data_IF_954867514805
#
_entry.id   IF_954867514805
#
_cell.length_a   1.000
_cell.length_b   1.000
_cell.length_c   1.000
_cell.angle_alpha   90.00
_cell.angle_beta   90.00
_cell.angle_gamma   90.00
#
_symmetry.space_group_name_H-M   'P 1'
#
loop_
_entity.id
_entity.type
_entity.pdbx_description
1 polymer ?
#
# COMPACT_ATOMS: atom_id res chain seq x y z
N UNK A 1 -10.76 -15.52 -10.98
CA UNK A 1 -9.71 -15.45 -10.09
C UNK A 1 -8.51 -15.50 -10.14
N UNK A 2 -8.12 -16.25 -11.29
CA UNK A 2 -6.52 -16.37 -11.33
C UNK A 2 -6.15 -15.30 -12.02
N UNK A 3 -6.50 -14.60 -13.30
CA UNK A 3 -6.39 -13.74 -14.44
C UNK A 3 -6.25 -12.32 -13.26
N UNK A 4 -7.22 -12.17 -12.38
CA UNK A 4 -7.20 -10.81 -11.66
C UNK A 4 -6.22 -10.68 -10.43
N UNK A 5 -5.50 -12.04 -10.01
CA UNK A 5 -4.43 -12.56 -9.01
C UNK A 5 -3.35 -11.77 -10.15
N UNK A 6 -3.00 -12.56 -11.61
CA UNK A 6 -2.13 -12.21 -12.10
C UNK A 6 -1.85 -10.90 -13.32
N UNK A 7 -3.24 -10.02 -13.12
CA UNK A 7 -2.94 -8.87 -13.46
C UNK A 7 -2.40 -7.98 -12.23
N UNK A 8 -2.74 -8.01 -10.80
CA UNK A 8 -2.20 -7.47 -9.72
C UNK A 8 -0.49 -7.47 -9.35
N UNK A 9 0.08 -8.99 -10.08
CA UNK A 9 1.08 -8.84 -9.91
C UNK A 9 1.86 -8.58 -11.09
N UNK A 10 1.40 -8.48 -12.49
CA UNK A 10 1.79 -7.29 -13.36
C UNK A 10 1.69 -5.72 -12.70
N UNK A 11 0.81 -5.70 -12.42
CA UNK A 11 0.78 -4.21 -11.71
C UNK A 11 1.44 -3.85 -10.67
N UNK A 12 1.95 -4.46 -9.67
CA UNK A 12 3.49 -5.03 -8.89
C UNK A 12 4.33 -4.98 -9.48
N UNK A 13 4.49 -5.64 -10.58
CA UNK A 13 5.51 -5.80 -11.62
C UNK A 13 6.04 -4.46 -12.35
N UNK A 14 4.78 -3.55 -12.25
CA UNK A 14 4.96 -1.97 -13.24
C UNK A 14 4.91 -2.23 -14.47
N UNK A 15 4.16 -3.74 -15.11
CA UNK A 15 4.24 -3.94 -16.51
C UNK A 15 2.95 -3.46 -16.86
N UNK A 16 1.86 -3.33 -16.18
CA UNK A 16 0.27 -3.12 -16.38
C UNK A 16 0.05 -2.14 -15.32
N UNK A 17 -0.90 -1.36 -15.99
CA UNK A 17 -1.51 0.20 -15.05
C UNK A 17 -3.50 -0.34 -14.53
N UNK A 18 -3.86 0.60 -13.54
CA UNK A 18 -5.35 0.70 -13.08
C UNK A 18 -5.82 1.02 -14.56
N UNK A 19 -5.68 1.71 -15.69
CA UNK A 19 -6.84 1.01 -17.01
C UNK A 19 -6.47 -0.40 -17.35
N UNK A 20 -6.26 -1.43 -17.00
CA UNK A 20 -6.14 -2.80 -17.23
C UNK A 20 -7.45 -3.31 -16.24
N UNK A 21 -7.87 -2.67 -15.18
CA UNK A 21 -8.75 -3.05 -14.47
C UNK A 21 -10.19 -2.96 -14.98
N UNK A 22 -11.14 -3.26 -14.72
CA UNK A 22 -12.60 -3.04 -14.78
C UNK A 22 -12.75 -1.98 -13.70
N UNK A 23 -13.66 -1.12 -13.97
CA UNK A 23 -14.21 0.12 -13.34
C UNK A 23 -15.08 -0.46 -12.36
N UNK A 24 -15.38 -1.55 -11.24
CA UNK A 24 -16.29 -2.05 -11.17
C UNK A 24 -16.17 -1.82 -8.84
N UNK A 25 -17.19 -1.11 -8.45
CA UNK A 25 -16.98 -1.01 -7.10
C UNK A 25 -17.20 -2.44 -6.20
N UNK A 26 -17.80 -3.73 -6.82
CA UNK A 26 -17.78 -4.97 -6.34
C UNK A 26 -16.12 -5.41 -6.10
N UNK A 27 -15.23 -5.00 -7.87
CA UNK A 27 -13.96 -5.84 -7.47
C UNK A 27 -13.25 -4.59 -6.19
N UNK A 28 -13.57 -3.32 -6.26
CA UNK A 28 -12.91 -2.53 -5.57
C UNK A 28 -13.17 -2.59 -3.64
N UNK A 29 -14.76 -3.29 -3.93
CA UNK A 29 -14.72 -3.81 -2.60
C UNK A 29 -14.15 -5.36 -2.12
N UNK A 30 -14.00 -5.99 -3.08
CA UNK A 30 -12.99 -7.01 -3.19
C UNK A 30 -11.89 -7.28 -2.85
N UNK A 31 -11.52 -6.19 -3.18
CA UNK A 31 -9.77 -6.26 -3.31
C UNK A 31 -9.59 -5.47 -1.79
N UNK A 32 -9.96 -4.52 -1.59
CA UNK A 32 -9.83 -3.17 0.09
C UNK A 32 -10.10 -4.59 1.20
N UNK A 33 -11.33 -5.65 0.90
CA UNK A 33 -11.63 -6.84 2.04
C UNK A 33 -10.28 -7.72 1.60
N UNK A 34 -10.27 -7.89 0.80
CA UNK A 34 -8.74 -8.94 0.45
C UNK A 34 -7.58 -8.01 1.63
N UNK A 35 -7.53 -7.29 0.97
CA UNK A 35 -6.21 -6.33 1.60
C UNK A 35 -6.46 -6.47 3.18
N UNK A 36 -7.68 -6.15 3.84
CA UNK A 36 -7.65 -6.40 4.89
C UNK A 36 -7.80 -7.78 5.45
N UNK A 37 -7.89 -8.53 5.11
CA UNK A 37 -8.11 -10.33 5.27
C UNK A 37 -6.69 -10.79 5.53
N UNK A 38 -5.72 -9.96 4.53
CA UNK A 38 -4.02 -10.64 4.27
C UNK A 38 -3.57 -10.16 5.29
N UNK A 39 -3.95 -8.64 5.89
CA UNK A 39 -3.09 -7.78 7.13
C UNK A 39 -4.04 -8.54 8.82
N UNK A 40 -4.83 -8.57 8.51
CA UNK A 40 -5.32 -9.85 9.72
C UNK A 40 -5.02 -10.75 9.71
N UNK A 41 -4.42 -11.43 8.94
CA UNK A 41 -3.65 -12.81 8.82
C UNK A 41 -2.67 -13.18 9.04
N UNK A 42 -1.93 -11.79 8.54
CA UNK A 42 -0.13 -11.09 8.69
C UNK A 42 -0.06 -10.59 10.69
N UNK A 43 -1.50 -9.81 10.98
CA UNK A 43 -1.23 -9.88 12.61
C UNK A 43 -1.30 -11.17 13.28
N UNK A 44 -1.82 -12.13 12.80
CA UNK A 44 -2.24 -13.44 13.44
C UNK A 44 -0.84 -14.29 13.73
N UNK A 45 0.16 -14.05 12.53
CA UNK A 45 1.47 -15.04 12.36
C UNK A 45 2.19 -14.23 13.21
N UNK A 46 2.15 -12.82 12.96
CA UNK A 46 3.35 -11.80 13.56
C UNK A 46 2.70 -11.46 15.21
N UNK A 47 3.57 -11.63 16.04
CA UNK A 47 2.77 -10.91 17.67
C UNK A 47 2.84 -9.90 17.04
N UNK A 48 1.43 -9.44 17.70
CA UNK A 48 0.81 -7.85 17.45
C UNK A 48 1.93 -6.98 18.13
N UNK A 49 2.15 -5.92 17.14
CA UNK A 49 2.74 -4.58 18.36
C UNK A 49 1.75 -4.40 18.98
N UNK A 50 2.57 -4.12 20.52
CA UNK A 50 1.13 -3.59 21.10
C UNK A 50 0.48 -2.59 20.96
N UNK A 51 -0.36 -2.13 21.08
CA UNK A 51 -1.13 -1.42 20.84
C UNK A 51 -2.49 -1.51 19.79
N UNK A 52 -3.22 -0.36 19.40
CA UNK A 52 -4.34 -0.70 18.26
C UNK A 52 -4.20 -0.75 16.94
N UNK A 53 -3.57 -1.76 16.90
CA UNK A 53 -3.25 -2.55 15.25
C UNK A 53 -4.31 -2.15 14.05
N UNK A 54 -5.79 -2.74 14.63
CA UNK A 54 -6.94 -3.03 14.18
C UNK A 54 -7.17 -1.21 13.85
N UNK A 55 -7.52 -0.77 14.60
CA UNK A 55 -7.77 0.85 14.20
C UNK A 55 -6.68 1.23 13.14
N UNK A 56 -5.66 1.05 13.87
CA UNK A 56 -4.87 1.63 12.57
C UNK A 56 -4.58 1.07 11.01
N UNK A 57 -4.95 -0.23 10.61
CA UNK A 57 -5.58 -0.29 9.84
C UNK A 57 -6.67 -0.51 8.68
N UNK A 58 -7.83 0.12 9.80
CA UNK A 58 -9.03 0.57 9.67
C UNK A 58 -8.94 2.32 9.01
N UNK A 59 -7.92 3.08 9.64
CA UNK A 59 -7.74 4.41 10.05
C UNK A 59 -6.57 4.28 8.28
N UNK A 60 -5.57 3.32 7.90
CA UNK A 60 -4.84 3.46 6.63
C UNK A 60 -5.95 3.13 5.87
N UNK A 61 -7.14 2.48 5.98
CA UNK A 61 -7.89 1.77 4.52
C UNK A 61 -8.29 3.46 4.38
N UNK A 62 -9.32 3.19 5.79
CA UNK A 62 -9.80 5.28 5.08
C UNK A 62 -9.05 6.06 4.74
N UNK A 63 -8.05 6.74 5.12
CA UNK A 63 -6.85 7.40 4.85
C UNK A 63 -7.15 7.35 2.66
N UNK A 64 -6.64 6.08 2.69
CA UNK A 64 -5.85 5.67 1.32
C UNK A 64 -7.26 6.05 0.26
N UNK A 65 -8.38 5.80 0.96
CA UNK A 65 -10.05 5.96 -0.16
C UNK A 65 -10.14 7.24 -0.15
N UNK A 66 -10.01 7.94 0.89
CA UNK A 66 -10.19 9.81 1.13
C UNK A 66 -9.17 10.49 0.18
N UNK A 67 -7.52 10.24 0.14
CA UNK A 67 -6.17 10.36 -0.29
C UNK A 67 -7.08 10.52 -1.82
N UNK A 68 -7.41 9.49 -2.18
CA UNK A 68 -7.62 9.11 -3.57
C UNK A 68 -8.88 9.85 -4.57
N UNK A 69 -9.74 9.74 -3.54
CA UNK A 69 -11.32 10.21 -3.97
C UNK A 69 -10.96 11.74 -3.82
N UNK A 70 -10.23 12.77 -3.05
CA UNK A 70 -9.83 14.58 -2.93
C UNK A 70 -9.04 14.33 -4.28
N UNK A 71 -7.42 13.70 -4.48
CA UNK A 71 -6.88 13.82 -5.02
C UNK A 71 -7.16 13.99 -6.87
N UNK A 72 -8.31 12.83 -7.10
CA UNK A 72 -8.99 12.43 -8.34
C UNK A 72 -10.10 13.44 -8.58
N UNK A 73 -10.72 13.48 -7.48
CA UNK A 73 -11.99 15.18 -8.02
C UNK A 73 -11.12 16.43 -8.11
N UNK A 74 -9.83 16.42 -7.34
CA UNK A 74 -9.47 17.93 -7.16
C UNK A 74 -8.85 18.36 -8.92
N UNK A 75 -8.54 17.13 -9.19
CA UNK A 75 -8.04 16.81 -11.02
C UNK A 75 -8.97 16.91 -12.14
N UNK A 76 -9.80 16.93 -11.54
CA UNK A 76 -10.86 16.42 -12.85
C UNK A 76 -10.61 15.30 -13.25
N UNK A 77 -11.00 14.21 -12.65
CA UNK A 77 -10.31 12.77 -13.00
C UNK A 77 -11.11 11.60 -12.29
N UNK A 78 -12.18 11.50 -11.72
CA UNK A 78 -13.18 10.93 -10.88
C UNK A 78 -13.36 9.73 -11.05
N UNK A 79 -13.78 9.66 -12.60
CA UNK A 79 -13.81 8.48 -13.17
C UNK A 79 -12.82 7.30 -13.16
N UNK A 80 -11.43 7.75 -12.45
CA UNK A 80 -10.64 7.54 -12.72
C UNK A 80 -10.44 6.28 -10.69
N UNK A 81 -11.69 7.11 -10.17
CA UNK A 81 -11.31 6.39 -8.81
C UNK A 81 -11.33 4.87 -8.83
N UNK A 82 -12.72 4.18 -9.03
CA UNK A 82 -12.37 3.11 -8.59
C UNK A 82 -11.47 1.97 -9.34
N UNK A 83 -10.88 2.30 -10.49
CA UNK A 83 -9.94 1.72 -11.23
C UNK A 83 -8.28 1.92 -10.49
N UNK A 84 -8.28 3.05 -9.96
CA UNK A 84 -6.85 3.65 -9.81
C UNK A 84 -7.00 3.12 -8.25
N UNK A 85 -8.20 2.80 -7.13
CA UNK A 85 -8.02 2.25 -5.68
C UNK A 85 -7.99 1.00 -5.54
N UNK A 86 -8.77 0.04 -6.77
CA UNK A 86 -8.57 -1.43 -6.62
C UNK A 86 -7.11 -1.78 -7.12
N UNK A 87 -6.01 -0.62 -8.19
CA UNK A 87 -5.03 -1.18 -8.19
C UNK A 87 -4.00 -1.05 -7.39
N UNK A 88 -4.55 -0.10 -6.57
CA UNK A 88 -3.99 0.13 -4.92
C UNK A 88 -3.87 -0.85 -4.04
N UNK A 89 -5.33 -1.28 -3.86
CA UNK A 89 -5.52 -2.32 -2.75
C UNK A 89 -4.72 -3.46 -3.37
N UNK A 90 -5.25 -3.78 -4.63
CA UNK A 90 -4.85 -5.16 -4.92
C UNK A 90 -3.45 -5.21 -5.70
N UNK A 91 -2.22 -4.52 -5.68
CA UNK A 91 -0.82 -4.27 -5.38
C UNK A 91 -0.44 -4.66 -4.23
N UNK A 92 -0.88 -3.89 -2.99
CA UNK A 92 -0.23 -3.84 -1.95
C UNK A 92 -0.81 -5.19 -1.61
N UNK A 93 -1.84 -6.05 -1.48
CA UNK A 93 -2.13 -6.82 -0.97
C UNK A 93 -1.33 -8.51 -2.10
N UNK A 94 -0.71 -8.09 -2.68
CA UNK A 94 -0.04 -9.01 -3.53
C UNK A 94 1.59 -9.07 -3.13
N UNK A 95 1.97 -7.32 -2.53
CA UNK A 95 3.23 -7.22 -2.03
C UNK A 95 3.26 -7.43 -0.38
N UNK A 96 2.23 -7.74 0.40
CA UNK A 96 2.25 -7.73 1.58
C UNK A 96 2.86 -9.14 2.56
N UNK A 97 2.85 -10.59 1.62
CA UNK A 97 3.70 -11.31 1.88
C UNK A 97 5.46 -11.08 2.20
N UNK A 98 5.76 -10.05 1.15
CA UNK A 98 7.24 -9.35 1.33
C UNK A 98 7.73 -8.98 2.55
N UNK A 99 6.26 -8.04 2.40
CA UNK A 99 6.70 -7.05 4.19
C UNK A 99 6.27 -7.62 5.26
N UNK A 100 5.73 -8.76 5.12
CA UNK A 100 5.73 -9.21 6.27
C UNK A 100 6.93 -10.29 6.53
N UNK A 101 7.36 -11.04 5.41
CA UNK A 101 9.14 -11.60 5.88
C UNK A 101 9.41 -10.78 5.60
N UNK A 102 10.26 -9.41 5.52
CA UNK A 102 10.86 -7.87 5.71
C UNK A 102 10.61 -8.15 7.55
N UNK A 103 9.48 -7.83 7.82
CA UNK A 103 9.03 -7.40 9.37
C UNK A 103 9.61 -8.68 10.36
N UNK A 104 9.49 -9.73 9.76
CA UNK A 104 9.84 -10.57 11.01
C UNK A 104 11.08 -11.23 10.71
N UNK A 105 11.99 -10.52 9.59
CA UNK A 105 13.70 -11.01 9.57
C UNK A 105 13.93 -9.34 10.39
N UNK A 106 13.76 -8.82 10.68
CA UNK A 106 13.50 -7.01 11.64
C UNK A 106 13.59 -7.80 12.95
N UNK A 107 12.51 -8.35 13.17
CA UNK A 107 12.20 -9.02 14.51
C UNK A 107 13.02 -10.04 15.09
N UNK A 108 13.33 -11.12 14.27
CA UNK A 108 13.87 -12.26 14.44
C UNK A 108 15.74 -11.89 14.73
N UNK A 109 16.12 -10.71 13.99
CA UNK A 109 17.52 -10.69 13.91
C UNK A 109 18.04 -8.74 14.21
N UNK A 110 17.13 -8.77 15.38
CA UNK A 110 16.86 -7.38 15.58
C UNK A 110 18.61 -6.67 17.00
N UNK A 111 19.12 -7.89 17.78
CA UNK A 111 20.03 -8.19 18.20
C UNK A 111 21.33 -8.12 17.55
N UNK A 112 21.11 -8.84 16.14
CA UNK A 112 22.16 -9.46 15.51
C UNK A 112 23.01 -8.28 14.48
N UNK A 113 24.12 -7.55 14.60
CA UNK A 113 24.69 -6.89 14.03
C UNK A 113 25.54 -7.25 12.63
N UNK A 114 25.33 -8.74 12.24
CA UNK A 114 26.07 -8.72 11.07
C UNK A 114 24.28 -8.79 9.89
N UNK A 115 23.15 -9.26 10.57
CA UNK A 115 22.38 -8.82 9.44
C UNK A 115 21.47 -7.88 9.58
N UNK A 116 21.83 -6.92 10.61
CA UNK A 116 21.15 -5.45 10.61
C UNK A 116 20.81 -4.78 9.56
N UNK A 117 22.50 -4.81 9.12
CA UNK A 117 22.63 -4.20 7.33
C UNK A 117 22.03 -5.01 5.96
N UNK A 118 22.24 -5.90 6.10
CA UNK A 118 20.99 -6.64 4.97
C UNK A 118 19.57 -6.59 4.99
N UNK A 119 19.19 -6.92 5.52
CA UNK A 119 18.21 -6.53 6.34
C UNK A 119 17.22 -5.14 6.38
N UNK A 120 18.14 -4.08 6.76
CA UNK A 120 17.47 -2.99 6.28
C UNK A 120 17.63 -2.49 5.06
N UNK A 121 18.48 -2.67 4.02
CA UNK A 121 19.04 -2.77 2.79
C UNK A 121 17.63 -3.58 2.15
N UNK A 122 17.25 -4.66 2.44
CA UNK A 122 16.09 -5.37 2.15
C UNK A 122 14.70 -4.64 2.49
N UNK A 123 14.41 -4.27 3.29
CA UNK A 123 13.30 -2.87 4.23
C UNK A 123 13.41 -2.08 2.83
N UNK A 124 14.48 -0.85 3.17
CA UNK A 124 14.25 0.12 1.56
C UNK A 124 14.56 -0.36 0.37
N UNK A 125 14.40 -1.60 0.07
CA UNK A 125 14.38 -2.03 -1.47
C UNK A 125 12.84 -2.71 -1.68
N UNK A 126 12.03 -3.10 -0.47
CA UNK A 126 10.80 -2.65 -0.41
C UNK A 126 10.47 -1.48 -0.70
N UNK A 127 10.42 -1.11 0.19
CA UNK A 127 10.00 0.83 0.06
C UNK A 127 10.07 1.29 -1.37
N UNK A 128 11.18 1.54 -1.57
CA UNK A 128 11.90 2.04 -3.32
C UNK A 128 10.20 1.43 -3.69
N UNK A 129 10.66 -0.12 -4.13
CA UNK A 129 9.66 -1.08 -4.77
C UNK A 129 8.39 -0.16 -5.15
N UNK A 130 7.46 -0.47 -3.59
CA UNK A 130 6.05 -0.03 -2.87
C UNK A 130 6.04 1.69 -3.75
N UNK A 131 7.03 2.49 -3.50
CA UNK A 131 6.77 3.80 -3.63
C UNK A 131 6.92 3.94 -5.80
N UNK A 132 7.96 3.45 -5.79
CA UNK A 132 7.60 3.17 -7.75
C UNK A 132 6.41 2.83 -7.92
N UNK A 133 6.17 1.46 -7.28
CA UNK A 133 4.55 0.59 -7.99
C UNK A 133 3.41 1.88 -7.84
N UNK A 134 3.63 2.46 -6.59
CA UNK A 134 2.52 4.07 -6.48
C UNK A 134 2.31 4.50 -7.59
N UNK A 135 3.49 5.45 -7.78
CA UNK A 135 3.74 6.19 -8.30
C UNK A 135 3.65 5.81 -10.02
N UNK A 136 3.71 4.75 -10.27
CA UNK A 136 3.54 4.13 -11.91
C UNK A 136 1.95 4.36 -11.61
N UNK A 137 1.01 3.92 -10.80
CA UNK A 137 -0.45 3.60 -10.84
C UNK A 137 -0.89 5.15 -10.88
N UNK A 138 -0.34 6.00 -10.03
CA UNK A 138 -0.42 7.55 -10.52
C UNK A 138 -0.36 8.04 -11.48
N UNK A 139 0.89 8.06 -11.91
CA UNK A 139 1.24 8.40 -13.44
C UNK A 139 0.17 7.95 -14.36
N UNK A 140 -0.24 6.73 -14.84
CA UNK A 140 -1.45 6.28 -15.31
C UNK A 140 -2.87 6.64 -15.18
N UNK A 141 -3.36 6.88 -13.89
CA UNK A 141 -4.49 7.79 -13.52
C UNK A 141 -4.23 9.14 -13.80
N UNK A 142 -3.54 9.66 -13.54
CA UNK A 142 -3.25 11.28 -14.08
C UNK A 142 -2.37 11.87 -15.14
N UNK A 143 -1.63 11.37 -16.12
CA UNK A 143 -0.74 11.05 -16.70
C UNK A 143 0.17 12.48 -16.58
N UNK A 144 0.62 12.38 -15.70
CA UNK A 144 1.13 13.23 -15.21
C UNK A 144 2.61 13.32 -14.95
N UNK A 145 4.08 13.81 -15.07
CA UNK A 145 5.54 13.70 -14.79
C UNK A 145 5.80 12.50 -13.94
N UNK A 146 6.60 11.34 -14.37
CA UNK A 146 6.79 10.77 -13.25
C UNK A 146 7.54 11.14 -12.00
N UNK A 147 7.87 12.29 -12.03
CA UNK A 147 8.55 12.88 -10.56
C UNK A 147 8.31 13.77 -9.54
N UNK A 148 6.56 14.51 -10.55
CA UNK A 148 5.25 14.72 -9.75
C UNK A 148 4.71 13.44 -8.83
N UNK A 149 4.31 12.48 -9.89
CA UNK A 149 3.81 11.38 -8.78
C UNK A 149 4.28 10.72 -7.64
N UNK A 150 5.79 10.29 -7.94
CA UNK A 150 6.25 10.07 -7.01
C UNK A 150 6.33 10.82 -5.93
N UNK A 151 6.63 12.30 -5.96
CA UNK A 151 6.17 13.26 -4.71
C UNK A 151 5.19 13.01 -4.04
N UNK A 152 3.77 13.23 -5.16
CA UNK A 152 2.81 12.54 -4.55
C UNK A 152 2.74 11.27 -3.45
N UNK A 153 3.15 10.74 -3.97
CA UNK A 153 3.15 9.04 -3.62
C UNK A 153 4.31 9.20 -2.12
N UNK A 154 5.30 10.10 -1.96
CA UNK A 154 6.02 10.07 -0.72
C UNK A 154 4.99 11.03 0.16
N UNK A 155 4.62 11.97 -0.68
CA UNK A 155 3.29 12.58 -0.02
C UNK A 155 2.34 12.36 0.88
N UNK A 156 1.43 11.47 0.29
CA UNK A 156 0.25 10.48 1.03
C UNK A 156 1.12 9.78 1.82
N UNK A 157 2.55 9.38 2.14
CA UNK A 157 3.28 7.96 2.63
C UNK A 157 3.49 9.02 3.99
N UNK A 158 3.93 10.50 3.82
CA UNK A 158 3.94 11.31 5.05
C UNK A 158 2.81 11.42 5.66
N UNK A 159 1.79 12.11 5.17
CA UNK A 159 0.56 12.70 5.67
C UNK A 159 0.19 11.36 6.35
N UNK A 160 0.17 9.84 5.82
CA UNK A 160 -0.31 8.95 6.65
C UNK A 160 0.01 8.75 7.63
N UNK A 161 1.07 8.62 7.95
CA UNK A 161 2.05 8.91 8.66
C UNK A 161 2.14 9.35 10.27
N UNK A 162 2.02 10.86 9.79
CA UNK A 162 1.51 11.77 10.69
C UNK A 162 0.41 11.70 10.84
N UNK A 163 -1.09 11.65 10.39
CA UNK A 163 -2.10 10.90 10.85
C UNK A 163 -2.51 9.58 11.99
N UNK A 164 -1.46 8.89 11.38
CA UNK A 164 -1.43 7.65 12.81
C UNK A 164 -0.85 7.99 14.07
N UNK A 165 0.33 8.87 13.82
CA UNK A 165 1.26 9.06 14.77
C UNK A 165 0.29 9.81 15.42
N UNK A 166 -0.70 11.29 14.94
CA UNK A 166 -1.46 12.11 15.84
C UNK A 166 -2.57 11.65 16.22
N UNK A 167 -3.29 10.34 15.80
CA UNK A 167 -4.36 9.75 16.63
C UNK A 167 -4.32 8.50 17.46
N UNK A 168 -2.81 7.99 17.38
CA UNK A 168 -2.15 7.26 18.44
C UNK A 168 -1.16 7.55 19.22
N UNK A 169 -0.56 8.77 18.79
CA UNK A 169 0.61 8.85 20.22
C UNK A 169 0.21 9.04 21.60
N UNK A 170 -1.16 9.35 22.13
CA UNK A 170 -1.80 9.40 23.21
C UNK A 170 -1.40 8.16 23.89
N UNK A 171 -1.64 6.78 22.92
CA UNK A 171 -1.83 5.85 23.41
C UNK A 171 -0.40 4.91 24.09
N UNK A 172 0.21 5.06 23.86
CA UNK A 172 1.46 5.02 24.01
C UNK A 172 2.03 5.25 25.29
#
# INVERSE_FOLDING_TARGET
MKELVRLFVQIALMRKGPQDLPASAALLAGTAAGYCIINCLISAVLPPIPGHWFGQLIVEIVFVFVWYALLLRVLNRPERFLQTTTAVFGYQAVLAPLWISAVWLVRQFSDDDTWRLPISMLGLAIVVWTVAANARVLKAALEWATPACVALVILQYLAGQILLLYLFSGML
#
